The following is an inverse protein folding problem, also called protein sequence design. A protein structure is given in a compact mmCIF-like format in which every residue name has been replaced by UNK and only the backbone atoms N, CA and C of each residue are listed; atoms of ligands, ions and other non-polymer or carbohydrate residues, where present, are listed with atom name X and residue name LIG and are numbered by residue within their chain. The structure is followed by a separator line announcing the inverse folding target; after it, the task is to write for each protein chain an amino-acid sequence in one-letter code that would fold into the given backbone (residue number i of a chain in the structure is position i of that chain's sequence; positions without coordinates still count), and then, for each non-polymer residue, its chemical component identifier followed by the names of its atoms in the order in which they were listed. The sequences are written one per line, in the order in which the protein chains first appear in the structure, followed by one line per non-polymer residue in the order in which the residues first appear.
data_IF_806043712168
#
_entry.id   IF_806043712168
#
_cell.length_a   1.000
_cell.length_b   1.000
_cell.length_c   1.000
_cell.angle_alpha   90.00
_cell.angle_beta   90.00
_cell.angle_gamma   90.00
#
_symmetry.space_group_name_H-M   'P 1'
#
loop_
_entity.id
_entity.type
_entity.pdbx_description
1 polymer ?
#
# COMPACT_ATOMS: atom_id res chain seq x y z
N UNK A 1 4.41 33.07 -14.53
CA UNK A 1 4.85 32.63 -13.56
C UNK A 1 3.79 31.47 -13.53
N UNK A 2 4.13 30.56 -14.14
CA UNK A 2 3.03 29.70 -14.67
C UNK A 2 3.09 28.73 -13.22
N UNK A 3 1.50 28.07 -12.80
CA UNK A 3 0.77 27.24 -12.51
C UNK A 3 1.54 25.82 -12.10
N UNK A 4 1.89 25.28 -10.89
CA UNK A 4 1.44 24.22 -10.73
C UNK A 4 1.56 23.75 -9.18
N UNK A 5 -0.29 24.12 -8.74
CA UNK A 5 -0.79 23.68 -7.94
C UNK A 5 -0.41 21.97 -7.90
N UNK A 6 0.99 21.81 -7.40
CA UNK A 6 1.38 19.77 -6.55
C UNK A 6 0.27 19.36 -6.33
N UNK A 7 -0.84 18.90 -7.05
CA UNK A 7 -1.96 18.16 -6.52
C UNK A 7 -0.93 16.97 -6.10
N UNK A 8 -1.22 17.12 -4.61
CA UNK A 8 -0.65 16.07 -3.61
C UNK A 8 -1.36 14.60 -3.74
N UNK A 9 -0.84 14.00 -5.74
CA UNK A 9 -1.84 13.14 -5.43
C UNK A 9 -0.76 11.67 -4.97
N UNK A 10 -1.34 10.54 -4.58
CA UNK A 10 -1.23 9.27 -4.23
C UNK A 10 -0.51 8.88 -5.11
N UNK A 11 0.87 9.15 -5.24
CA UNK A 11 1.87 8.65 -6.06
C UNK A 11 2.74 7.45 -5.33
N UNK A 12 3.08 7.48 -4.08
CA UNK A 12 4.07 6.46 -3.08
C UNK A 12 3.22 5.35 -3.20
N UNK A 13 3.41 4.30 -3.24
CA UNK A 13 2.93 2.73 -2.96
C UNK A 13 3.82 2.08 -1.84
N UNK A 14 3.35 1.56 -1.14
CA UNK A 14 4.19 0.61 0.03
C UNK A 14 3.12 -0.34 -0.40
N UNK A 15 3.66 -1.79 -0.87
CA UNK A 15 3.22 -3.47 -0.15
C UNK A 15 3.78 -3.45 1.04
N UNK A 16 2.74 -3.90 1.39
CA UNK A 16 2.84 -5.12 2.46
C UNK A 16 2.35 -6.74 2.57
N UNK A 17 2.76 -7.62 2.77
CA UNK A 17 2.78 -8.89 3.08
C UNK A 17 2.88 -9.26 4.64
N UNK A 18 1.50 -9.45 4.54
CA UNK A 18 1.24 -9.94 6.41
C UNK A 18 0.98 -11.19 6.53
N UNK A 19 1.83 -12.21 7.08
CA UNK A 19 1.91 -14.14 6.99
C UNK A 19 0.80 -14.22 7.96
N UNK A 20 1.00 -13.45 9.23
CA UNK A 20 0.09 -13.97 10.59
C UNK A 20 -0.69 -12.69 11.04
N UNK A 21 -1.06 -12.84 11.70
CA UNK A 21 -2.26 -11.21 12.39
C UNK A 21 -1.35 -10.79 12.84
N UNK A 22 -1.12 -9.38 12.64
CA UNK A 22 -0.27 -8.02 12.95
C UNK A 22 -0.68 -6.99 13.38
N UNK A 23 -0.33 -6.41 14.53
CA UNK A 23 -0.74 -5.05 14.78
C UNK A 23 0.34 -4.24 14.03
N UNK A 24 0.01 -2.97 13.39
CA UNK A 24 1.19 -2.02 12.72
C UNK A 24 0.37 -0.40 13.12
N UNK A 25 0.99 0.22 13.03
CA UNK A 25 1.09 2.13 13.10
C UNK A 25 1.66 2.63 11.90
N UNK A 26 0.92 3.25 11.42
CA UNK A 26 0.78 4.30 10.18
C UNK A 26 0.78 5.49 10.46
N UNK A 27 1.91 6.11 10.27
CA UNK A 27 2.06 7.63 10.63
C UNK A 27 2.55 8.16 9.00
N UNK A 28 1.91 9.48 8.95
CA UNK A 28 2.37 10.43 8.12
C UNK A 28 2.62 11.17 8.71
N UNK A 29 4.13 11.15 8.78
CA UNK A 29 5.21 12.21 9.12
C UNK A 29 4.75 14.18 8.77
N UNK A 30 4.51 13.92 7.31
CA UNK A 30 4.24 15.07 6.34
C UNK A 30 3.01 14.98 6.12
N UNK A 31 2.37 16.34 6.76
CA UNK A 31 0.39 16.43 5.71
C UNK A 31 0.76 16.69 4.63
N UNK A 32 -0.21 15.54 3.72
CA UNK A 32 -0.59 15.93 2.32
C UNK A 32 -1.86 16.57 2.71
N UNK A 33 -2.45 17.16 1.38
CA UNK A 33 -3.93 17.42 1.82
C UNK A 33 -4.93 15.96 1.40
N UNK A 34 -4.30 14.78 0.69
CA UNK A 34 -5.26 13.97 0.36
C UNK A 34 -4.45 12.77 1.51
N UNK A 35 -5.61 12.24 2.10
CA UNK A 35 -5.31 11.09 3.04
C UNK A 35 -4.68 9.84 2.55
N UNK A 36 -3.58 9.22 3.32
CA UNK A 36 -3.36 8.00 2.49
C UNK A 36 -4.11 7.07 2.78
N UNK A 37 -4.47 5.88 1.83
CA UNK A 37 -5.64 4.62 1.60
C UNK A 37 -4.76 3.46 1.71
N UNK A 38 -5.34 1.88 2.99
CA UNK A 38 -5.06 1.14 2.64
C UNK A 38 -6.35 0.14 1.89
N UNK A 39 -5.13 -0.55 0.93
CA UNK A 39 -5.98 -1.24 0.37
C UNK A 39 -5.89 -2.70 0.88
N UNK A 40 -6.62 -3.48 0.78
CA UNK A 40 -6.69 -4.96 0.87
C UNK A 40 -6.87 -6.03 -0.57
N UNK A 41 -6.00 -6.56 -0.82
CA UNK A 41 -6.16 -7.65 -1.91
C UNK A 41 -7.81 -8.40 -1.95
N UNK A 42 -8.58 -8.43 -3.14
CA UNK A 42 -9.60 -8.68 -3.16
C UNK A 42 -11.05 -8.29 -2.00
N UNK A 43 -10.67 -6.98 -1.26
CA UNK A 43 -11.39 -6.59 -0.47
C UNK A 43 -11.66 -5.09 -0.97
N UNK A 44 -12.81 -4.48 -0.94
CA UNK A 44 -13.37 -3.37 -1.02
C UNK A 44 -14.36 -2.83 -0.08
N UNK A 45 -14.27 -1.64 0.28
CA UNK A 45 -14.05 -0.37 0.13
C UNK A 45 -12.29 -0.29 0.50
N UNK A 46 -11.43 0.72 0.26
CA UNK A 46 -10.47 1.15 1.16
C UNK A 46 -10.65 1.73 2.00
N UNK A 47 -9.59 1.79 3.36
CA UNK A 47 -9.84 2.09 4.39
C UNK A 47 -8.74 3.27 4.72
N UNK A 48 -8.44 4.43 5.71
CA UNK A 48 -7.97 5.36 5.72
C UNK A 48 -6.35 4.81 6.39
N UNK A 49 -5.63 4.70 5.86
CA UNK A 49 -4.16 3.98 6.53
C UNK A 49 -3.76 4.61 7.70
N UNK A 50 -3.65 6.11 8.30
CA UNK A 50 -3.06 6.82 9.26
C UNK A 50 -3.91 5.90 10.67
N UNK A 51 -3.28 5.58 11.37
CA UNK A 51 -3.72 4.96 12.75
C UNK A 51 -2.93 3.44 13.29
N UNK A 52 -3.36 2.81 13.93
CA UNK A 52 -3.23 1.64 14.77
C UNK A 52 -3.91 0.22 13.95
N UNK A 53 -3.43 -0.24 13.39
CA UNK A 53 -4.19 -1.53 12.54
C UNK A 53 -3.88 -2.41 13.04
N UNK A 54 -4.99 -3.82 13.27
CA UNK A 54 -4.87 -4.77 13.48
C UNK A 54 -4.93 -6.05 11.83
N UNK A 55 -4.16 -6.42 10.85
CA UNK A 55 -3.91 -6.62 9.94
C UNK A 55 -4.13 -8.12 10.05
N UNK A 56 -5.24 -9.16 9.34
CA UNK A 56 -5.25 -10.36 9.00
C UNK A 56 -4.35 -10.68 8.05
N UNK A 57 -3.78 -11.73 8.16
CA UNK A 57 -2.77 -12.28 7.09
C UNK A 57 -3.21 -11.92 5.72
N UNK A 58 -2.38 -11.33 4.65
CA UNK A 58 -3.14 -11.31 3.40
C UNK A 58 -1.98 -10.59 2.63
N UNK A 59 -2.26 -9.47 1.52
CA UNK A 59 -1.26 -9.01 0.64
C UNK A 59 -2.23 -7.18 0.68
N UNK A 60 -1.32 -6.74 1.31
CA UNK A 60 -2.01 -5.07 1.47
C UNK A 60 -0.97 -4.28 0.62
N UNK A 61 -2.02 -3.03 0.15
CA UNK A 61 -1.01 -1.71 -0.69
C UNK A 61 -1.73 -0.65 0.34
N UNK A 62 -0.17 0.42 0.70
CA UNK A 62 -0.74 1.47 1.07
C UNK A 62 -0.35 2.28 -0.25
N UNK A 63 -1.17 3.48 -0.51
CA UNK A 63 -0.92 4.70 -1.23
C UNK A 63 -1.68 5.96 -0.28
N UNK A 64 -0.02 6.56 -0.37
CA UNK A 64 0.16 8.03 0.41
C UNK A 64 1.30 9.09 -1.09
N UNK A 65 0.62 10.23 -0.97
CA UNK A 65 1.70 11.50 -1.76
C UNK A 65 2.89 11.63 -0.91
N UNK A 66 3.40 11.11 0.04
CA UNK A 66 4.42 11.09 0.73
C UNK A 66 5.05 9.99 1.53
N UNK A 67 6.31 10.02 2.30
CA UNK A 67 6.72 8.29 2.73
C UNK A 67 6.30 8.45 4.35
N UNK A 68 5.39 7.49 4.49
CA UNK A 68 4.99 6.90 5.36
C UNK A 68 5.70 6.13 6.69
N UNK A 69 5.76 6.48 7.57
CA UNK A 69 5.93 5.72 8.62
C UNK A 69 5.58 4.19 9.36
N UNK A 70 5.91 3.42 9.02
CA UNK A 70 5.66 1.79 9.24
C UNK A 70 6.35 1.71 10.63
N UNK A 71 5.51 1.63 11.73
CA UNK A 71 6.12 0.81 13.48
C UNK A 71 5.54 -0.74 13.33
N UNK A 72 6.46 -1.44 13.22
CA UNK A 72 5.79 -2.95 13.83
C UNK A 72 7.25 -3.84 13.50
N UNK A 73 7.73 -5.10 14.02
CA UNK A 73 8.28 -5.72 14.73
C UNK A 73 8.14 -7.42 13.66
N UNK A 74 7.16 -7.29 12.46
CA UNK A 74 7.01 -8.53 12.08
C UNK A 74 6.61 -8.45 10.46
N UNK A 75 6.58 -7.26 9.87
CA UNK A 75 5.83 -6.72 8.14
C UNK A 75 7.10 -6.89 7.32
N UNK A 76 7.04 -7.17 6.34
CA UNK A 76 7.96 -6.94 5.03
C UNK A 76 7.22 -5.93 4.74
N UNK A 77 7.57 -4.60 4.43
CA UNK A 77 7.26 -3.48 3.71
C UNK A 77 8.65 -3.03 2.62
N UNK A 78 7.91 -2.97 1.09
CA UNK A 78 8.51 -2.54 0.23
C UNK A 78 7.58 -1.27 -0.69
N UNK A 79 8.52 -0.03 -0.36
CA UNK A 79 8.51 1.00 -1.03
C UNK A 79 8.68 1.09 -2.39
N UNK A 80 7.40 0.95 -3.12
CA UNK A 80 7.21 1.40 -4.63
C UNK A 80 6.94 2.64 -4.82
N UNK A 81 8.38 3.86 -4.77
CA UNK A 81 7.86 5.16 -5.23
C UNK A 81 7.83 5.75 -6.54
N UNK A 82 9.09 4.74 -7.19
CA UNK A 82 9.59 4.75 -8.96
C UNK A 82 7.99 4.21 -9.63
N UNK A 83 7.41 5.11 -10.79
CA UNK A 83 6.34 4.16 -11.70
C UNK A 83 7.30 2.57 -12.03
N UNK A 84 8.61 2.28 -12.31
CA UNK A 84 9.15 1.41 -12.83
C UNK A 84 9.74 0.35 -11.05
N UNK A 85 9.10 0.55 -10.05
CA UNK A 85 9.38 0.11 -8.63
C UNK A 85 7.98 -1.43 -8.99
N UNK A 86 9.29 -2.65 -9.20
CA UNK A 86 8.06 -3.80 -9.12
C UNK A 86 8.06 -4.02 -7.91
N UNK A 87 6.94 -4.94 -6.99
CA UNK A 87 6.94 -5.44 -6.27
C UNK A 87 7.38 -6.83 -5.87
N UNK A 88 7.88 -7.27 -4.96
CA UNK A 88 8.69 -8.27 -5.07
C UNK A 88 7.40 -9.69 -5.10
N UNK A 89 7.54 -10.83 -5.71
CA UNK A 89 6.74 -11.90 -5.25
C UNK A 89 6.60 -12.00 -4.27
N UNK A 90 5.00 -12.28 -3.85
CA UNK A 90 4.40 -12.60 -2.27
C UNK A 90 4.99 -13.89 -2.13
N UNK A 91 5.22 -14.44 -0.93
CA UNK A 91 5.07 -15.84 -0.41
C UNK A 91 3.99 -16.50 -0.96
N UNK A 92 4.50 -17.51 -1.68
CA UNK A 92 3.58 -18.56 -2.26
C UNK A 92 2.59 -19.22 -0.74
N UNK A 93 2.70 -19.09 0.17
CA UNK A 93 1.57 -19.58 1.39
C UNK A 93 0.71 -18.17 0.78
N UNK A 94 1.06 -16.95 1.07
CA UNK A 94 -0.04 -15.79 1.09
C UNK A 94 -0.83 -16.15 -0.10
N UNK A 95 -0.38 -16.75 -1.43
CA UNK A 95 -0.69 -16.41 -2.35
C UNK A 95 -1.79 -17.30 -2.46
N UNK A 96 -1.55 -18.26 -1.87
CA UNK A 96 -2.22 -19.54 -1.52
C UNK A 96 -3.87 -19.05 -1.06
N UNK A 97 -3.34 -18.70 0.48
CA UNK A 97 -4.67 -18.15 1.41
C UNK A 97 -5.75 -16.90 0.46
N UNK A 98 -4.87 -16.20 -0.06
CA UNK A 98 -5.76 -15.15 -0.70
C UNK A 98 -6.40 -15.81 -2.15
N UNK A 99 -5.98 -16.97 -2.29
CA UNK A 99 -6.65 -17.54 -4.21
C UNK A 99 -6.06 -16.65 -4.86
N UNK A 100 -4.79 -15.78 -4.95
CA UNK A 100 -4.13 -15.10 -5.58
C UNK A 100 -2.80 -15.64 -6.51
N UNK A 101 -2.83 -15.01 -7.79
CA UNK A 101 -1.99 -15.44 -8.52
C UNK A 101 -0.78 -14.32 -8.18
N UNK A 102 0.33 -14.58 -9.17
CA UNK A 102 1.38 -13.25 -9.22
C UNK A 102 1.05 -12.30 -9.90
N UNK A 103 0.14 -12.53 -10.93
CA UNK A 103 0.22 -11.33 -12.18
C UNK A 103 -1.26 -10.68 -11.61
N UNK A 104 -2.55 -11.43 -10.36
CA UNK A 104 -3.46 -10.65 -9.74
C UNK A 104 -3.02 -9.96 -9.29
N UNK A 105 -1.98 -10.24 -8.41
CA UNK A 105 -1.13 -9.36 -7.04
C UNK A 105 -0.49 -8.00 -7.83
N UNK A 106 0.29 -8.39 -9.30
CA UNK A 106 0.83 -7.38 -9.92
C UNK A 106 -0.45 -6.10 -10.36
N UNK A 107 -1.23 -6.76 -10.68
CA UNK A 107 -2.60 -6.03 -11.13
C UNK A 107 -3.13 -5.06 -10.33
N UNK A 108 -2.98 -5.44 -8.63
CA UNK A 108 -3.19 -4.67 -7.57
C UNK A 108 -2.50 -3.85 -7.21
N UNK A 109 -1.35 -4.14 -7.72
CA UNK A 109 -0.31 -3.23 -7.50
C UNK A 109 -0.08 -2.13 -8.14
N UNK A 110 -0.49 -2.15 -9.62
CA UNK A 110 -0.55 -1.58 -10.79
C UNK A 110 -2.04 -0.97 -10.58
N UNK A 111 -3.27 -1.09 -10.44
CA UNK A 111 -4.47 -1.08 -10.15
C UNK A 111 -4.17 0.85 -9.63
N UNK A 112 -3.51 0.30 -8.52
CA UNK A 112 -3.33 2.03 -7.95
C UNK A 112 -2.71 2.75 -8.79
N UNK A 113 -1.97 2.64 -9.48
CA UNK A 113 -1.25 3.12 -10.38
C UNK A 113 -2.70 4.50 -11.62
N UNK A 114 -3.38 3.68 -11.69
CA UNK A 114 -4.31 4.01 -12.65
C UNK A 114 -5.53 5.10 -11.40
N UNK A 115 -5.30 5.77 -9.92
CA UNK A 115 -5.86 6.54 -9.66
C UNK A 115 -5.78 8.20 -9.87
N UNK A 116 -4.35 8.44 -11.21
CA UNK A 116 -3.73 9.18 -12.01
C UNK A 116 -5.00 9.96 -12.98
N UNK A 117 -6.06 9.52 -13.18
CA UNK A 117 -7.09 9.67 -14.51
C UNK A 117 -7.93 10.34 -14.00
#
# INVERSE_FOLDING_TARGET
MSDETKSDKLSMRTALYIEHPTTLTIRAPQSSGTPPLLFRYNQSPPQPAIGTHRLEPGIYLLMSANQLEISNAGVTTHLLAGSKDVPPDPQASLLKSEKATPDAVREFFELARGLDD
#
